data_IF_796205056502
#
_entry.id   IF_796205056502
#
_cell.length_a   1.000
_cell.length_b   1.000
_cell.length_c   1.000
_cell.angle_alpha   90.00
_cell.angle_beta   90.00
_cell.angle_gamma   90.00
#
_symmetry.space_group_name_H-M   'P 1'
#
loop_
_entity.id
_entity.type
_entity.pdbx_description
1 polymer ?
#
# COMPACT_ATOMS: atom_id res chain seq x y z
N UNK A 1 23.55 40.59 3.93
CA UNK A 1 24.40 39.06 4.11
C UNK A 1 23.54 38.23 4.20
N UNK A 2 22.41 37.50 3.70
CA UNK A 2 21.79 36.60 4.07
C UNK A 2 22.31 35.63 3.84
N UNK A 3 21.99 34.72 4.82
CA UNK A 3 22.36 33.11 5.23
C UNK A 3 21.03 32.52 4.50
N UNK A 4 21.65 31.89 3.18
CA UNK A 4 20.54 30.70 2.84
C UNK A 4 20.92 30.04 3.83
N UNK A 5 19.44 29.83 4.39
CA UNK A 5 19.11 28.51 4.74
C UNK A 5 18.88 27.53 3.64
N UNK A 6 19.59 26.69 3.55
CA UNK A 6 19.67 25.43 2.31
C UNK A 6 18.35 24.70 3.18
N UNK A 7 17.30 24.88 2.45
CA UNK A 7 16.03 24.30 2.28
C UNK A 7 16.62 22.78 2.08
N UNK A 8 17.35 21.59 2.93
CA UNK A 8 17.17 20.41 2.89
C UNK A 8 15.80 19.47 2.95
N UNK A 9 15.28 19.79 1.65
CA UNK A 9 14.07 18.72 1.01
C UNK A 9 15.06 17.75 1.97
N UNK A 10 13.46 17.01 2.30
CA UNK A 10 13.54 15.75 2.94
C UNK A 10 13.95 14.87 2.38
N UNK A 11 15.14 14.79 2.23
CA UNK A 11 15.74 13.33 0.93
C UNK A 11 14.81 12.34 1.75
N UNK A 12 13.88 11.74 0.19
CA UNK A 12 12.79 10.66 1.01
C UNK A 12 13.69 9.17 0.90
N UNK A 13 13.53 8.90 1.69
CA UNK A 13 14.65 7.81 1.85
C UNK A 13 13.93 6.24 1.14
N UNK A 14 14.50 6.03 0.18
CA UNK A 14 14.43 5.32 -1.37
C UNK A 14 15.07 3.35 -0.74
N UNK A 15 14.65 2.52 -1.46
CA UNK A 15 14.98 1.04 -1.55
C UNK A 15 16.42 0.95 -1.58
N UNK A 16 17.15 2.08 -2.02
CA UNK A 16 18.82 1.83 -1.99
C UNK A 16 19.33 2.27 -0.96
N UNK A 17 18.43 3.43 -0.46
CA UNK A 17 19.05 3.22 1.35
C UNK A 17 19.00 2.34 2.11
N UNK A 18 18.20 1.61 1.92
CA UNK A 18 17.76 0.13 3.13
C UNK A 18 18.77 -0.76 1.95
N UNK A 19 19.15 -0.88 1.02
CA UNK A 19 19.55 -1.59 0.78
C UNK A 19 21.65 -1.71 0.78
N UNK A 20 21.84 -0.09 0.86
CA UNK A 20 22.99 0.10 1.26
C UNK A 20 23.39 -0.16 3.03
N UNK A 21 22.03 0.11 3.96
CA UNK A 21 22.08 0.06 4.87
C UNK A 21 22.37 -1.63 5.37
N UNK A 22 21.55 -2.21 4.99
CA UNK A 22 21.37 -3.64 4.99
C UNK A 22 22.58 -4.68 4.34
N UNK A 23 23.35 -3.88 3.66
CA UNK A 23 24.60 -4.36 2.91
C UNK A 23 23.76 -5.79 1.88
N UNK A 24 23.02 -5.59 1.06
CA UNK A 24 22.48 -5.95 0.33
C UNK A 24 22.10 -5.36 -1.24
N UNK A 25 22.14 -6.40 -2.33
CA UNK A 25 20.84 -5.24 -3.71
C UNK A 25 19.62 -5.00 -3.15
N UNK A 26 18.99 -4.11 -4.26
CA UNK A 26 18.10 -3.43 -4.01
C UNK A 26 17.10 -4.42 -4.18
N UNK A 27 17.39 -5.14 -5.09
CA UNK A 27 16.24 -6.59 -5.76
C UNK A 27 15.78 -7.11 -4.42
N UNK A 28 17.20 -7.68 -3.36
CA UNK A 28 16.94 -7.87 -2.42
C UNK A 28 16.11 -7.38 -1.23
N UNK A 29 16.30 -6.10 -1.54
CA UNK A 29 15.13 -5.40 -0.43
C UNK A 29 13.74 -5.62 -0.86
N UNK A 30 13.57 -5.26 -2.14
CA UNK A 30 12.03 -5.58 -3.19
C UNK A 30 11.42 -7.15 -2.50
N UNK A 31 12.60 -7.98 -2.57
CA UNK A 31 12.09 -9.70 -2.75
C UNK A 31 11.08 -9.49 -1.15
N UNK A 32 12.03 -8.92 -0.10
CA UNK A 32 12.28 -9.07 1.25
C UNK A 32 10.83 -8.34 1.66
N UNK A 33 10.65 -7.33 1.40
CA UNK A 33 9.64 -5.93 1.78
C UNK A 33 8.30 -6.39 1.09
N UNK A 34 8.63 -6.62 -0.18
CA UNK A 34 7.09 -7.44 -1.16
C UNK A 34 7.36 -8.92 -0.96
N UNK A 35 7.87 -9.59 -0.12
CA UNK A 35 7.37 -11.13 0.40
C UNK A 35 7.09 -11.90 -0.80
N UNK A 36 7.64 -11.58 -1.75
CA UNK A 36 7.71 -11.96 -2.90
C UNK A 36 8.08 -13.74 -2.94
N UNK A 37 7.01 -14.46 -3.87
CA UNK A 37 7.03 -16.31 -3.60
C UNK A 37 8.13 -16.26 -4.58
N UNK A 38 8.61 -17.78 -4.28
CA UNK A 38 9.92 -18.70 -5.03
C UNK A 38 11.23 -17.82 -5.31
N UNK A 39 11.72 -17.00 -4.23
CA UNK A 39 12.46 -16.39 -4.35
C UNK A 39 13.40 -16.98 -2.86
N UNK A 40 15.07 -17.64 -2.85
CA UNK A 40 15.44 -17.57 -1.97
C UNK A 40 16.56 -16.95 -1.87
N UNK A 41 15.55 -16.41 -0.46
CA UNK A 41 16.66 -15.38 0.48
C UNK A 41 17.24 -15.97 1.68
N UNK A 42 18.72 -16.15 2.21
CA UNK A 42 19.06 -16.84 3.15
C UNK A 42 18.39 -15.97 4.45
N UNK A 43 17.83 -17.15 5.32
CA UNK A 43 17.00 -16.63 6.98
C UNK A 43 17.64 -15.24 7.29
N UNK A 44 19.18 -15.15 7.32
CA UNK A 44 19.66 -14.21 7.85
C UNK A 44 19.34 -12.46 7.47
N UNK A 45 19.06 -12.99 5.92
CA UNK A 45 18.99 -11.45 5.43
C UNK A 45 17.66 -10.81 5.32
N UNK A 46 16.36 -11.29 5.65
CA UNK A 46 15.03 -10.90 6.36
C UNK A 46 15.57 -10.01 7.15
N UNK A 47 15.79 -11.04 8.52
CA UNK A 47 15.63 -10.08 9.86
C UNK A 47 16.69 -8.23 9.61
N UNK A 48 17.84 -8.54 8.74
CA UNK A 48 18.94 -7.50 8.54
C UNK A 48 18.21 -6.59 7.57
N UNK A 49 17.40 -6.97 6.39
CA UNK A 49 16.71 -5.98 5.48
C UNK A 49 15.63 -5.27 6.71
N UNK A 50 14.70 -6.50 7.12
CA UNK A 50 13.49 -5.09 7.96
C UNK A 50 13.31 -4.80 9.12
N UNK A 51 15.02 -4.78 9.89
CA UNK A 51 15.64 -3.88 10.68
C UNK A 51 16.37 -2.32 9.93
N UNK A 52 17.22 -2.53 9.14
CA UNK A 52 17.36 -1.26 8.19
C UNK A 52 15.98 -0.51 7.92
N UNK A 53 15.24 -1.53 7.13
CA UNK A 53 13.95 -0.53 6.76
C UNK A 53 13.62 0.32 7.83
N UNK A 54 13.23 -0.47 9.17
CA UNK A 54 12.92 0.38 10.38
C UNK A 54 13.20 1.30 10.71
N UNK A 55 15.04 1.16 11.15
CA UNK A 55 16.17 2.18 11.35
C UNK A 55 16.03 3.85 10.55
N UNK A 56 15.52 3.57 9.35
CA UNK A 56 15.40 4.33 7.97
C UNK A 56 14.46 5.09 7.90
N UNK A 57 12.84 4.27 8.60
CA UNK A 57 11.89 4.59 8.30
C UNK A 57 11.38 4.51 7.12
N UNK A 58 12.05 3.94 6.43
CA UNK A 58 11.42 3.14 5.39
C UNK A 58 10.50 2.33 5.24
N UNK A 59 8.85 2.81 4.34
CA UNK A 59 7.89 2.39 4.04
C UNK A 59 7.99 1.96 2.48
N UNK A 60 7.72 1.20 1.90
CA UNK A 60 7.92 0.70 0.50
C UNK A 60 6.45 1.39 0.33
N UNK A 61 6.93 2.19 -0.69
CA UNK A 61 5.92 3.23 -1.87
C UNK A 61 4.05 1.94 -1.89
N UNK A 62 3.31 2.43 -1.49
CA UNK A 62 1.88 1.65 -2.28
C UNK A 62 2.03 1.78 -3.53
N UNK A 63 2.07 3.14 -4.19
CA UNK A 63 2.34 3.06 -5.67
C UNK A 63 3.42 2.13 -6.58
N UNK A 64 4.44 2.21 -6.00
CA UNK A 64 5.73 1.19 -6.07
C UNK A 64 5.20 -0.34 -6.21
N UNK A 65 4.18 -0.04 -5.09
CA UNK A 65 3.86 -1.66 -5.16
C UNK A 65 2.60 -1.97 -6.03
N UNK A 66 1.91 -1.30 -6.44
CA UNK A 66 1.29 -1.21 -7.60
C UNK A 66 1.54 -1.23 -8.91
N UNK A 67 2.46 -0.80 -9.12
CA UNK A 67 3.15 -0.35 -10.38
C UNK A 67 3.77 -1.93 -10.65
N UNK A 68 4.60 -2.69 -9.27
CA UNK A 68 5.18 -4.06 -9.51
C UNK A 68 4.12 -5.26 -9.73
N UNK A 69 3.19 -4.81 -9.27
CA UNK A 69 2.29 -6.06 -9.39
C UNK A 69 1.32 -5.80 -9.99
N UNK A 70 0.91 -4.72 -10.85
CA UNK A 70 -0.27 -4.20 -11.93
C UNK A 70 -1.50 -3.98 -10.75
N UNK A 71 -2.04 -4.01 -9.33
CA UNK A 71 -2.48 -4.09 -8.77
C UNK A 71 -2.51 -3.49 -7.82
N UNK A 72 -3.59 -2.52 -6.93
CA UNK A 72 -2.92 -1.95 -5.54
C UNK A 72 -3.73 -3.61 -4.45
N UNK A 73 -3.16 -2.90 -3.29
CA UNK A 73 -4.09 -3.47 -1.91
C UNK A 73 -5.31 -3.35 -1.54
N UNK A 74 -6.09 -2.42 -2.34
CA UNK A 74 -7.66 -1.90 -2.22
C UNK A 74 -8.71 -3.03 -3.01
N UNK A 75 -9.80 -2.56 -1.87
CA UNK A 75 -10.64 -3.61 -2.40
C UNK A 75 -11.91 -2.66 -2.30
N UNK A 76 -12.43 -2.11 -3.40
CA UNK A 76 -13.19 -1.29 -3.49
C UNK A 76 -14.88 -1.87 -2.93
N UNK A 77 -15.89 -1.19 -2.55
CA UNK A 77 -16.74 -1.79 -2.14
C UNK A 77 -18.22 -1.28 -2.52
N UNK A 78 -18.79 -0.89 -3.87
CA UNK A 78 -19.36 -0.44 -4.62
C UNK A 78 -21.20 0.11 -3.27
N UNK A 79 -21.57 0.89 -2.65
CA UNK A 79 -22.80 0.82 -1.93
C UNK A 79 -23.74 0.89 -2.81
N UNK A 80 -24.83 0.33 -2.79
CA UNK A 80 -26.77 0.08 -3.42
C UNK A 80 -26.69 1.20 -3.48
N UNK A 81 -27.58 1.88 -4.79
CA UNK A 81 -27.94 3.38 -4.39
C UNK A 81 -29.27 3.08 -3.24
N UNK A 82 -29.68 2.44 -2.77
CA UNK A 82 -31.22 2.65 -2.20
C UNK A 82 -30.77 2.05 -0.62
N UNK A 83 -29.44 2.02 -0.45
CA UNK A 83 -28.77 1.50 1.08
C UNK A 83 -29.29 2.33 1.71
N UNK A 84 -29.85 1.48 2.85
CA UNK A 84 -30.21 2.65 4.44
C UNK A 84 -28.63 2.44 5.18
N UNK A 85 -28.27 3.94 5.48
CA UNK A 85 -27.07 3.48 6.36
C UNK A 85 -27.78 3.70 7.64
N UNK A 86 -27.33 2.19 8.41
CA UNK A 86 -28.08 2.38 10.03
C UNK A 86 -26.92 1.85 10.86
N UNK A 87 -27.04 1.81 12.21
CA UNK A 87 -25.60 1.13 12.97
C UNK A 87 -25.18 -0.23 12.51
N UNK A 88 -26.35 -1.31 12.04
CA UNK A 88 -26.22 -2.58 11.41
C UNK A 88 -24.63 -2.55 10.15
N UNK A 89 -25.21 -1.67 9.60
CA UNK A 89 -24.29 -1.23 8.18
C UNK A 89 -22.94 -0.69 8.68
N UNK A 90 -22.65 -0.03 9.50
CA UNK A 90 -21.47 0.52 10.15
C UNK A 90 -21.12 -0.36 11.18
N UNK A 91 -21.14 -1.31 11.52
CA UNK A 91 -21.00 -2.43 12.25
C UNK A 91 -19.89 -3.63 10.98
N UNK A 92 -21.04 -3.39 10.00
CA UNK A 92 -20.41 -5.10 9.39
C UNK A 92 -19.38 -3.90 8.41
N UNK A 93 -19.17 -2.25 8.05
CA UNK A 93 -18.31 -2.12 7.84
C UNK A 93 -16.79 -1.98 8.35
N UNK A 94 -17.17 -1.86 9.94
CA UNK A 94 -15.78 -1.87 10.79
C UNK A 94 -15.24 -3.28 10.72
N UNK A 95 -16.07 -4.07 10.96
CA UNK A 95 -15.57 -6.02 10.61
C UNK A 95 -14.91 -5.98 9.09
N UNK A 96 -15.41 -5.36 8.18
CA UNK A 96 -14.76 -6.11 6.94
C UNK A 96 -13.50 -5.57 6.56
N UNK A 97 -13.87 -3.61 7.32
CA UNK A 97 -12.53 -3.29 7.18
C UNK A 97 -11.36 -3.81 7.95
N UNK A 98 -11.82 -4.09 9.37
CA UNK A 98 -10.66 -5.01 10.44
C UNK A 98 -10.27 -6.20 9.61
N UNK A 99 -11.02 -7.40 9.47
CA UNK A 99 -10.81 -8.15 8.70
C UNK A 99 -9.98 -8.18 7.89
N UNK A 100 -10.00 -7.20 6.24
CA UNK A 100 -9.51 -6.71 5.25
C UNK A 100 -7.82 -5.94 5.62
N UNK A 101 -8.01 -5.36 6.51
CA UNK A 101 -6.41 -4.74 7.07
C UNK A 101 -5.50 -5.95 8.06
N UNK A 102 -6.36 -7.52 8.72
CA UNK A 102 -5.90 -7.91 8.58
C UNK A 102 -4.86 -9.25 7.93
N UNK A 103 -5.41 -8.96 6.48
CA UNK A 103 -5.74 -9.19 5.19
C UNK A 103 -4.25 -8.32 4.58
N UNK A 104 -3.73 -7.48 4.97
CA UNK A 104 -2.50 -6.37 4.32
C UNK A 104 -3.98 -5.60 3.13
N UNK A 105 -5.28 -5.44 3.48
CA UNK A 105 -5.86 -4.98 2.62
C UNK A 105 -6.38 -4.01 3.14
N UNK A 106 -6.81 -2.82 2.65
CA UNK A 106 -7.29 -1.48 2.44
C UNK A 106 -8.85 -1.84 2.22
N UNK A 107 -10.17 -1.47 2.77
CA UNK A 107 -11.42 -1.56 1.86
C UNK A 107 -11.23 0.28 1.94
N UNK A 108 -11.89 0.59 0.60
CA UNK A 108 -12.62 1.57 -0.09
C UNK A 108 -13.81 1.75 0.05
N UNK A 109 -14.47 2.90 -0.16
CA UNK A 109 -15.95 2.53 0.08
C UNK A 109 -16.62 3.52 -1.39
N UNK A 110 -17.56 3.16 -2.21
CA UNK A 110 -17.41 4.21 -3.30
C UNK A 110 -19.14 3.94 -3.23
N UNK A 111 -20.05 5.19 -3.83
CA UNK A 111 -21.36 4.88 -4.10
C UNK A 111 -21.39 4.27 -5.29
N UNK A 112 -22.67 3.53 -5.83
CA UNK A 112 -22.81 2.95 -7.19
C UNK A 112 -23.85 3.93 -7.70
N UNK A 113 -23.29 4.37 -8.48
CA UNK A 113 -24.35 5.27 -9.71
C UNK A 113 -24.47 4.24 -11.24
N UNK A 114 -25.67 5.07 -11.32
CA UNK A 114 -26.04 4.51 -13.00
C UNK A 114 -25.25 4.82 -14.01
N UNK A 115 -24.41 6.42 -14.16
CA UNK A 115 -23.45 6.45 -14.53
C UNK A 115 -21.78 6.00 -14.32
N UNK A 116 -21.64 4.76 -15.08
CA UNK A 116 -20.30 3.87 -14.67
C UNK A 116 -18.74 4.93 -14.81
N UNK A 117 -19.12 6.40 -15.28
CA UNK A 117 -17.69 6.67 -15.17
C UNK A 117 -16.86 7.22 -13.98
N UNK A 118 -18.06 7.64 -12.97
CA UNK A 118 -17.16 7.87 -11.68
C UNK A 118 -16.79 6.59 -10.96
N UNK A 119 -17.44 5.58 -11.15
CA UNK A 119 -16.58 4.45 -10.72
C UNK A 119 -15.15 3.52 -11.69
N UNK A 120 -15.76 3.72 -13.11
CA UNK A 120 -14.38 3.73 -13.56
C UNK A 120 -13.25 4.60 -13.79
N UNK A 121 -13.32 5.77 -13.37
CA UNK A 121 -11.97 6.62 -13.00
C UNK A 121 -11.46 6.26 -11.36
N UNK A 122 -12.49 5.87 -10.84
CA UNK A 122 -11.66 5.28 -9.28
C UNK A 122 -11.07 4.10 -9.62
N UNK A 123 -11.67 2.87 -10.20
CA UNK A 123 -10.48 1.70 -10.78
C UNK A 123 -9.53 1.91 -11.31
N UNK A 124 -9.72 3.03 -12.16
CA UNK A 124 -8.44 3.57 -13.01
C UNK A 124 -7.30 3.81 -11.72
N UNK A 125 -7.74 4.64 -10.89
CA UNK A 125 -6.80 5.09 -10.18
C UNK A 125 -6.40 4.70 -9.06
N UNK A 126 -7.26 3.78 -8.46
CA UNK A 126 -6.36 2.81 -7.34
C UNK A 126 -6.07 1.70 -7.86
N UNK A 127 -6.33 1.01 -9.37
CA UNK A 127 -6.22 -0.51 -9.56
C UNK A 127 -6.78 -1.59 -8.31
N UNK A 128 -7.60 -1.49 -7.96
CA UNK A 128 -8.07 -2.16 -6.78
C UNK A 128 -7.98 -4.15 -7.07
N UNK A 129 -7.31 -4.78 -6.00
CA UNK A 129 -7.41 -6.54 -6.19
C UNK A 129 -8.95 -6.58 -6.44
N UNK A 130 -9.47 -6.35 -5.86
CA UNK A 130 -11.30 -6.87 -6.17
C UNK A 130 -12.57 -5.73 -5.62
N UNK A 131 -13.43 -5.60 -6.45
CA UNK A 131 -14.45 -4.80 -6.47
C UNK A 131 -15.80 -5.66 -5.96
N UNK A 132 -16.38 -5.28 -4.82
CA UNK A 132 -17.76 -5.99 -3.74
C UNK A 132 -18.42 -4.89 -4.49
N UNK A 133 -19.64 -5.65 -4.95
CA UNK A 133 -21.11 -4.91 -5.37
C UNK A 133 -22.38 -5.52 -4.70
#
# INVERSE_FOLDING_TARGET
MTSGVADRSRQRITGDDVALEAGVSRATVSYVLNNTPHQTIPETTRPRVLAAAARLGYAPSAAARTLSRGRSDVVLYLLPPHLRLNTQFGDLLEHLSTALAEAGLTLVVHPWSRDLRPVTAVCSALSPVAVLA
#
